data_IF_853627408374
#
_entry.id   IF_853627408374
#
_cell.length_a   1.000
_cell.length_b   1.000
_cell.length_c   1.000
_cell.angle_alpha   90.00
_cell.angle_beta   90.00
_cell.angle_gamma   90.00
#
_symmetry.space_group_name_H-M   'P 1'
#
loop_
_entity.id
_entity.type
_entity.pdbx_description
1 polymer ?
#
# COMPACT_ATOMS: atom_id res chain seq x y z
N UNK A 1 6.81 -18.13 15.06
CA UNK A 1 7.17 -18.35 16.28
C UNK A 1 8.13 -18.07 17.05
N UNK A 2 9.09 -18.45 16.48
CA UNK A 2 10.82 -18.03 17.05
C UNK A 2 10.86 -16.28 16.96
N UNK A 3 10.04 -15.76 15.96
CA UNK A 3 10.83 -14.14 16.28
C UNK A 3 10.22 -13.63 17.39
N UNK A 4 8.63 -14.28 18.27
CA UNK A 4 8.16 -13.56 19.04
C UNK A 4 8.98 -12.92 20.17
N UNK A 5 10.05 -14.40 20.77
CA UNK A 5 10.72 -13.74 22.36
C UNK A 5 12.02 -13.10 21.77
N UNK A 6 12.18 -12.51 20.24
CA UNK A 6 13.40 -11.72 19.96
C UNK A 6 12.78 -10.34 20.06
N UNK A 7 11.56 -10.31 19.44
CA UNK A 7 10.65 -9.22 19.27
C UNK A 7 10.42 -8.45 20.51
N UNK A 8 10.01 -9.61 21.83
CA UNK A 8 9.97 -9.06 23.06
C UNK A 8 11.06 -8.49 23.69
N UNK A 9 12.63 -9.52 23.73
CA UNK A 9 13.33 -8.89 23.94
C UNK A 9 13.97 -7.26 23.71
N UNK A 10 13.51 -7.55 22.40
CA UNK A 10 14.17 -5.70 21.98
C UNK A 10 13.12 -4.96 22.60
N UNK A 11 11.92 -4.91 22.62
CA UNK A 11 10.67 -4.45 23.19
C UNK A 11 10.96 -4.16 24.58
N UNK A 12 11.92 -4.85 25.38
CA UNK A 12 12.09 -4.71 27.09
C UNK A 12 10.74 -5.63 27.90
N UNK A 13 9.89 -6.48 27.16
CA UNK A 13 8.66 -7.07 27.08
C UNK A 13 8.39 -8.18 27.53
N UNK A 14 7.94 -8.97 28.80
CA UNK A 14 7.45 -10.10 28.82
C UNK A 14 6.56 -11.04 27.77
N UNK A 15 6.87 -12.25 27.03
CA UNK A 15 5.81 -12.26 26.05
C UNK A 15 4.73 -12.73 26.95
N UNK A 16 4.18 -12.52 27.56
CA UNK A 16 2.99 -12.98 28.24
C UNK A 16 2.15 -11.60 28.66
N UNK A 17 3.29 -10.13 28.19
CA UNK A 17 2.72 -9.15 28.19
C UNK A 17 2.07 -8.75 26.75
N UNK A 18 1.88 -9.59 25.85
CA UNK A 18 1.60 -9.12 24.21
C UNK A 18 0.08 -9.75 24.43
N UNK A 19 -0.76 -9.17 24.01
CA UNK A 19 -1.88 -9.20 24.01
C UNK A 19 -2.54 -9.92 22.67
N UNK A 20 -2.06 -9.24 21.56
CA UNK A 20 -2.36 -10.00 20.24
C UNK A 20 -1.62 -9.51 19.04
N UNK A 21 -1.65 -10.31 18.09
CA UNK A 21 -0.88 -10.33 16.80
C UNK A 21 -1.12 -9.51 15.83
N UNK A 22 -1.02 -8.95 14.75
CA UNK A 22 -1.09 -8.06 13.64
C UNK A 22 -0.64 -8.27 12.48
N UNK A 23 -0.66 -8.80 11.37
CA UNK A 23 0.23 -9.50 10.28
C UNK A 23 -0.43 -8.85 8.66
N UNK A 24 -0.34 -7.80 8.04
CA UNK A 24 -0.42 -7.75 6.79
C UNK A 24 0.19 -7.96 6.14
N UNK A 25 -1.05 -8.57 4.93
CA UNK A 25 -0.11 -8.97 3.92
C UNK A 25 -0.51 -8.73 2.10
N UNK A 26 0.20 -8.68 1.44
CA UNK A 26 0.52 -8.27 -0.23
C UNK A 26 -0.70 -9.41 -0.92
N UNK A 27 -1.51 -8.94 -1.01
CA UNK A 27 -2.69 -9.91 -1.61
C UNK A 27 -4.42 -9.34 -1.10
N UNK A 28 -5.28 -10.25 -1.79
CA UNK A 28 -6.92 -9.90 -1.49
C UNK A 28 -6.38 -10.99 -0.48
N UNK A 29 -6.93 -10.16 0.95
CA UNK A 29 -7.58 -10.62 2.44
C UNK A 29 -9.50 -10.30 2.44
N UNK A 30 -10.06 -11.39 2.70
CA UNK A 30 -11.50 -11.17 2.95
C UNK A 30 -11.49 -10.28 4.30
N UNK A 31 -12.50 -9.84 4.61
CA UNK A 31 -12.87 -9.45 6.15
C UNK A 31 -12.56 -9.97 7.25
N UNK A 32 -12.82 -11.33 7.29
CA UNK A 32 -12.58 -12.68 8.25
C UNK A 32 -10.74 -12.88 8.52
N UNK A 33 -10.40 -11.84 7.80
CA UNK A 33 -8.57 -12.32 7.68
C UNK A 33 -7.89 -13.12 6.86
N UNK A 34 -9.28 -14.14 6.02
CA UNK A 34 -9.00 -15.36 5.47
C UNK A 34 -8.18 -14.95 3.84
N UNK A 35 -6.95 -15.09 3.90
CA UNK A 35 -6.22 -14.77 2.63
C UNK A 35 -6.49 -15.39 1.15
N UNK A 36 -7.80 -14.59 0.58
CA UNK A 36 -8.50 -15.44 -0.59
C UNK A 36 -7.42 -15.58 -1.70
N UNK A 37 -6.36 -14.97 -2.07
CA UNK A 37 -5.27 -14.90 -2.62
C UNK A 37 -4.31 -14.10 -2.43
N UNK A 38 -2.67 -14.32 -2.47
CA UNK A 38 -1.54 -13.64 -2.59
C UNK A 38 -0.63 -14.04 -3.65
N UNK A 39 -0.54 -13.87 -4.96
CA UNK A 39 0.75 -13.60 -5.72
C UNK A 39 1.78 -14.23 -5.07
N UNK A 40 2.33 -12.86 -4.84
CA UNK A 40 3.63 -12.77 -4.38
C UNK A 40 3.82 -14.23 -2.95
N UNK A 41 3.16 -14.47 -2.38
CA UNK A 41 3.19 -15.70 -1.42
C UNK A 41 2.88 -16.97 -2.32
N UNK A 42 2.36 -16.82 -3.07
CA UNK A 42 1.82 -18.17 -3.97
C UNK A 42 0.59 -18.84 -2.97
N UNK A 43 -0.01 -18.05 -2.69
CA UNK A 43 -0.83 -18.38 -1.55
C UNK A 43 -2.51 -18.11 -1.95
N UNK A 44 -3.48 -19.51 -1.69
CA UNK A 44 -4.73 -19.32 -2.13
C UNK A 44 -5.40 -19.76 -1.17
N UNK A 45 -6.26 -19.27 -0.50
CA UNK A 45 -7.57 -19.82 0.22
C UNK A 45 -6.94 -20.18 1.12
N UNK A 46 -6.17 -19.43 2.28
CA UNK A 46 -5.56 -19.87 3.54
C UNK A 46 -6.18 -19.02 4.56
N UNK A 47 -6.65 -19.73 5.70
CA UNK A 47 -7.10 -19.31 7.10
C UNK A 47 -5.64 -18.40 7.83
N UNK A 48 -5.28 -17.65 7.19
CA UNK A 48 -4.41 -16.90 8.32
C UNK A 48 -4.56 -16.46 9.29
N UNK A 49 -6.11 -16.29 9.94
CA UNK A 49 -6.32 -15.89 11.43
C UNK A 49 -6.07 -17.35 12.26
N UNK A 50 -6.36 -18.13 11.81
CA UNK A 50 -6.31 -19.99 12.38
C UNK A 50 -5.11 -20.28 12.34
N UNK A 51 -4.32 -19.78 11.38
CA UNK A 51 -2.43 -19.97 11.76
C UNK A 51 -1.80 -19.77 12.55
N UNK A 52 -2.37 -18.78 12.49
CA UNK A 52 -1.36 -17.67 13.73
C UNK A 52 -1.87 -17.93 14.89
N UNK A 53 -3.10 -17.81 15.47
CA UNK A 53 -3.92 -18.29 16.31
C UNK A 53 -3.04 -19.64 17.03
N UNK A 54 -3.22 -20.17 16.53
CA UNK A 54 -2.52 -21.89 16.67
C UNK A 54 -1.43 -21.84 17.22
N UNK A 55 -0.74 -21.12 16.09
CA UNK A 55 0.67 -21.02 16.17
C UNK A 55 1.10 -20.19 17.69
N UNK A 56 0.32 -19.03 17.93
CA UNK A 56 1.42 -18.23 18.37
C UNK A 56 0.51 -18.27 20.22
N UNK A 57 -0.48 -19.13 20.04
CA UNK A 57 -1.39 -19.19 20.97
C UNK A 57 -1.85 -17.81 22.02
N UNK A 58 -2.35 -16.89 20.72
CA UNK A 58 -3.20 -15.38 21.14
C UNK A 58 -4.04 -14.99 19.67
N UNK A 59 -4.77 -14.07 20.20
CA UNK A 59 -5.75 -13.28 18.80
C UNK A 59 -4.58 -12.93 18.09
N UNK A 60 -5.12 -13.18 16.74
CA UNK A 60 -4.17 -12.57 15.45
C UNK A 60 -5.70 -11.69 14.50
N UNK A 61 -4.89 -10.77 13.93
CA UNK A 61 -5.77 -9.76 12.77
C UNK A 61 -4.87 -9.79 11.54
N UNK A 62 -6.03 -10.05 10.29
CA UNK A 62 -4.76 -10.01 9.35
C UNK A 62 -5.40 -9.31 8.44
N UNK A 63 -5.09 -8.14 7.68
CA UNK A 63 -5.07 -7.20 6.74
C UNK A 63 -4.66 -7.37 5.52
N UNK A 64 -5.32 -6.56 4.33
CA UNK A 64 -4.22 -5.90 3.27
C UNK A 64 -3.24 -5.04 3.68
N UNK A 65 -2.31 -5.12 2.95
CA UNK A 65 -1.37 -3.92 3.01
C UNK A 65 -1.30 -2.90 2.79
N UNK A 66 -2.05 -2.75 1.62
CA UNK A 66 -2.61 -1.19 1.64
C UNK A 66 -3.66 -0.41 2.54
N UNK A 67 -4.32 -1.36 2.96
CA UNK A 67 -5.29 -0.92 3.92
C UNK A 67 -4.64 -1.08 5.57
N UNK A 68 -4.04 -1.56 5.54
CA UNK A 68 -3.03 -1.63 6.94
C UNK A 68 -2.51 -0.37 6.90
N UNK A 69 -1.56 0.43 5.51
CA UNK A 69 -1.02 1.04 5.25
C UNK A 69 -1.88 2.51 5.57
N UNK A 70 -2.59 3.20 5.03
CA UNK A 70 -4.24 3.66 4.69
C UNK A 70 -4.20 4.42 6.71
N UNK A 71 -4.82 3.01 7.50
CA UNK A 71 -4.83 3.06 8.72
C UNK A 71 -3.67 3.82 9.60
N UNK A 72 -2.58 3.32 9.32
CA UNK A 72 -1.73 3.84 10.30
C UNK A 72 -1.57 5.53 9.94
N UNK A 73 -1.75 6.11 8.35
CA UNK A 73 -1.70 7.09 8.08
C UNK A 73 -2.72 7.70 8.50
N UNK A 74 -3.89 7.86 8.60
CA UNK A 74 -5.34 8.16 9.47
C UNK A 74 -4.78 8.23 10.70
N UNK A 75 -4.42 8.00 11.37
CA UNK A 75 -3.77 7.81 12.62
C UNK A 75 -3.09 9.01 12.72
N UNK A 76 -1.98 8.86 11.82
CA UNK A 76 -0.37 9.41 12.38
C UNK A 76 -1.06 10.98 11.92
N UNK A 77 -1.90 11.00 10.69
CA UNK A 77 -2.86 12.66 10.36
C UNK A 77 -3.92 13.21 11.61
N UNK A 78 -4.32 12.08 12.50
CA UNK A 78 -5.38 12.64 13.01
C UNK A 78 -4.68 13.23 14.47
N UNK A 79 -3.86 12.49 14.79
CA UNK A 79 -2.47 12.85 15.99
C UNK A 79 -2.17 14.13 15.55
N UNK A 80 -1.89 14.50 14.07
CA UNK A 80 -1.41 15.87 13.86
C UNK A 80 -2.68 17.32 13.69
N UNK A 81 -3.60 16.40 14.29
CA UNK A 81 -5.07 17.35 14.08
C UNK A 81 -5.44 17.99 12.67
N UNK A 82 -5.40 16.84 11.51
CA UNK A 82 -5.61 17.05 9.99
C UNK A 82 -7.12 16.31 9.86
N UNK A 83 -7.72 16.42 8.85
CA UNK A 83 -9.13 15.59 8.45
C UNK A 83 -8.12 14.71 7.48
N UNK A 84 -9.16 13.47 8.22
CA UNK A 84 -9.03 12.23 7.83
C UNK A 84 -10.42 11.34 7.28
N UNK A 85 -11.18 12.43 6.97
CA UNK A 85 -12.60 11.89 6.98
C UNK A 85 -12.32 11.25 4.90
N UNK A 86 -11.60 11.96 4.33
CA UNK A 86 -11.32 11.65 3.10
C UNK A 86 -10.20 11.37 2.59
N UNK A 87 -9.60 9.73 2.68
CA UNK A 87 -8.11 9.98 2.66
C UNK A 87 -7.71 8.95 2.04
N UNK A 88 -6.79 9.00 0.52
CA UNK A 88 -6.65 8.25 -0.01
C UNK A 88 -5.03 7.04 -0.15
N UNK A 89 -4.84 6.09 -0.01
CA UNK A 89 -3.20 5.88 0.10
C UNK A 89 -2.71 4.88 -1.21
N UNK A 90 -1.80 5.34 -2.10
CA UNK A 90 -1.89 4.40 -2.90
C UNK A 90 -0.01 3.87 -3.23
N UNK A 91 0.00 2.65 -3.15
CA UNK A 91 1.43 1.91 -3.14
C UNK A 91 1.87 1.56 -4.20
N UNK A 92 2.97 1.71 -4.49
CA UNK A 92 3.94 0.93 -5.90
C UNK A 92 4.82 0.79 -5.09
N UNK A 93 4.25 -1.09 -4.87
CA UNK A 93 5.21 -2.25 -4.25
C UNK A 93 6.01 -2.59 -5.36
N UNK A 94 6.88 -3.38 -4.89
CA UNK A 94 7.33 -4.60 -5.65
C UNK A 94 6.83 -5.07 -6.92
N UNK A 95 6.21 -5.99 -6.36
CA UNK A 95 5.16 -6.67 -7.43
C UNK A 95 4.12 -6.66 -7.50
N UNK A 96 3.32 -4.94 -7.04
CA UNK A 96 1.76 -5.16 -7.19
C UNK A 96 1.81 -3.14 -6.79
N UNK A 97 0.70 -3.04 -7.52
CA UNK A 97 0.04 -1.48 -7.07
C UNK A 97 -1.12 -2.00 -6.74
N UNK A 98 -1.48 -1.06 -5.55
CA UNK A 98 -2.46 -1.16 -4.67
C UNK A 98 -3.02 0.49 -4.34
N UNK A 99 -4.08 0.53 -4.09
CA UNK A 99 -4.62 1.40 -3.07
C UNK A 99 -5.69 1.15 -2.12
N UNK A 100 -5.62 2.29 -1.33
CA UNK A 100 -6.75 1.64 -0.19
C UNK A 100 -7.55 3.24 -0.09
N UNK A 101 -9.19 3.37 0.30
CA UNK A 101 -9.67 4.52 0.37
C UNK A 101 -10.45 4.71 1.87
N UNK A 102 -10.47 5.73 2.33
CA UNK A 102 -11.66 6.31 3.63
C UNK A 102 -12.55 7.26 2.84
N UNK A 103 -13.62 6.97 2.92
CA UNK A 103 -14.53 7.89 2.53
C UNK A 103 -15.55 8.51 3.36
N UNK A 104 -16.12 9.58 4.07
CA UNK A 104 -16.80 9.91 5.01
C UNK A 104 -16.45 9.48 6.31
N UNK A 105 -15.08 9.11 6.51
CA UNK A 105 -14.55 8.30 7.72
C UNK A 105 -14.81 6.36 8.03
N UNK A 106 -15.08 5.86 7.00
CA UNK A 106 -14.89 4.88 6.83
C UNK A 106 -14.10 4.03 5.43
N UNK A 107 -13.11 3.47 5.93
CA UNK A 107 -12.94 2.37 5.21
C UNK A 107 -13.36 1.77 4.02
N UNK A 108 -13.02 1.93 2.71
CA UNK A 108 -14.01 1.45 1.42
C UNK A 108 -12.91 -0.15 1.82
N UNK A 109 -14.28 -1.10 1.91
CA UNK A 109 -14.26 -2.67 1.73
C UNK A 109 -14.18 -3.14 -0.04
N UNK A 110 -15.98 -2.70 0.02
CA UNK A 110 -16.02 -3.64 -1.08
C UNK A 110 -16.87 -4.47 -1.05
N UNK A 111 -17.56 -5.48 -1.58
CA UNK A 111 -18.16 -6.43 -1.63
C UNK A 111 -17.99 -7.64 -0.98
N UNK A 112 -16.42 -7.98 -1.42
CA UNK A 112 -15.77 -8.66 -1.02
C UNK A 112 -14.00 -8.43 -0.39
N UNK A 113 -14.15 -6.96 -0.65
CA UNK A 113 -13.07 -6.47 0.79
C UNK A 113 -11.57 -6.25 -0.35
N UNK A 114 -12.51 -5.83 -1.32
CA UNK A 114 -11.42 -6.09 -2.94
C UNK A 114 -11.58 -4.50 -3.32
N UNK A 115 -12.08 -3.36 -2.56
CA UNK A 115 -11.95 -2.07 -3.38
C UNK A 115 -10.64 -1.77 -3.23
N UNK A 116 -10.38 -1.11 -3.86
CA UNK A 116 -9.03 -0.49 -4.17
C UNK A 116 -7.95 -1.04 -4.98
N UNK A 117 -8.09 -2.44 -5.84
CA UNK A 117 -7.28 -3.02 -6.23
C UNK A 117 -7.01 -2.07 -7.96
N UNK A 118 -6.51 -1.44 -7.64
CA UNK A 118 -5.98 -0.25 -8.61
C UNK A 118 -5.11 -0.31 -9.88
N UNK A 119 -4.12 -1.59 -9.39
CA UNK A 119 -3.27 -2.05 -10.28
C UNK A 119 -3.76 -2.99 -11.23
N UNK A 120 -4.82 -3.13 -11.23
CA UNK A 120 -5.65 -3.94 -12.12
C UNK A 120 -6.21 -3.09 -13.44
N UNK A 121 -6.36 -1.92 -13.20
CA UNK A 121 -7.25 -0.95 -14.07
C UNK A 121 -6.00 -0.56 -14.96
N UNK A 122 -6.41 -0.63 -16.74
CA UNK A 122 -6.14 -0.48 -17.52
C UNK A 122 -5.61 0.75 -18.34
N UNK A 123 -4.66 1.35 -18.19
CA UNK A 123 -3.76 2.14 -18.21
C UNK A 123 -3.97 2.80 -19.76
N UNK A 124 -4.60 1.70 -20.95
CA UNK A 124 -5.04 1.81 -21.81
C UNK A 124 -5.08 0.99 -22.71
N UNK A 125 -5.69 0.83 -24.25
CA UNK A 125 -6.10 0.09 -24.84
C UNK A 125 -5.42 -1.42 -25.00
N UNK A 126 -4.17 -1.16 -25.03
CA UNK A 126 -3.49 -2.13 -25.19
C UNK A 126 -3.04 -3.08 -24.13
N UNK A 127 -3.41 -3.23 -22.46
CA UNK A 127 -3.93 -3.50 -21.32
C UNK A 127 -4.45 -4.56 -21.85
N UNK A 128 -5.79 -4.44 -22.41
CA UNK A 128 -7.13 -4.79 -22.82
C UNK A 128 -6.73 -5.69 -23.52
N UNK A 129 -5.88 -5.76 -24.60
CA UNK A 129 -5.39 -6.54 -25.74
C UNK A 129 -4.62 -7.60 -25.52
N UNK A 130 -3.65 -7.39 -24.09
CA UNK A 130 -2.97 -8.71 -23.68
C UNK A 130 -3.64 -10.01 -23.41
N UNK A 131 -3.48 -11.37 -24.21
CA UNK A 131 -3.90 -12.57 -23.77
C UNK A 131 -3.54 -12.74 -23.17
N UNK A 132 -2.66 -12.50 -21.91
CA UNK A 132 -2.80 -13.31 -20.38
C UNK A 132 -2.89 -12.06 -19.28
N UNK A 133 -3.66 -11.21 -18.99
CA UNK A 133 -4.12 -10.43 -18.07
C UNK A 133 -4.59 -11.34 -16.71
N UNK A 134 -4.13 -12.71 -16.20
CA UNK A 134 -4.72 -13.43 -14.94
C UNK A 134 -4.23 -12.75 -14.36
N UNK A 135 -3.37 -12.13 -13.89
CA UNK A 135 -3.26 -11.77 -12.65
C UNK A 135 -1.76 -10.10 -12.20
N UNK A 136 -2.44 -9.45 -13.46
CA UNK A 136 -1.30 -8.49 -13.34
C UNK A 136 -2.36 -7.19 -14.57
N UNK A 137 -3.01 -6.06 -13.80
CA UNK A 137 -3.17 -4.99 -14.48
C UNK A 137 -2.21 -4.28 -15.22
N UNK A 138 -2.71 -3.30 -15.99
CA UNK A 138 -1.93 -2.27 -16.73
C UNK A 138 -0.99 -1.49 -15.72
N UNK A 139 -1.51 -1.10 -14.85
CA UNK A 139 -0.90 -0.47 -13.67
C UNK A 139 0.59 -1.36 -13.25
N UNK A 140 0.06 -2.52 -12.97
CA UNK A 140 1.10 -3.38 -12.09
C UNK A 140 2.24 -3.19 -13.32
N UNK A 141 2.30 -3.99 -14.29
CA UNK A 141 3.47 -3.56 -15.90
C UNK A 141 3.76 -2.73 -15.50
N UNK A 142 3.60 -1.38 -15.30
CA UNK A 142 3.89 0.29 -15.79
C UNK A 142 4.63 0.42 -14.78
N UNK A 143 4.18 0.81 -13.89
CA UNK A 143 4.78 1.46 -12.56
C UNK A 143 4.61 0.90 -10.93
N UNK A 144 4.75 -0.94 -11.20
CA UNK A 144 5.42 -1.65 -10.14
C UNK A 144 7.05 -1.44 -10.00
N UNK A 145 7.32 -1.50 -8.56
CA UNK A 145 8.81 -0.98 -8.82
C UNK A 145 9.69 -2.44 -9.68
N UNK A 146 9.35 -3.62 -9.54
CA UNK A 146 9.59 -4.30 -10.61
C UNK A 146 9.89 -4.24 -11.83
N UNK A 147 8.19 -3.90 -12.14
CA UNK A 147 8.39 -3.54 -13.82
C UNK A 147 9.02 -2.30 -14.18
N UNK A 148 9.61 -1.14 -13.37
CA UNK A 148 10.22 0.01 -13.92
C UNK A 148 11.86 -0.41 -13.67
N UNK A 149 11.84 -1.70 -13.11
CA UNK A 149 13.57 -2.36 -13.16
C UNK A 149 13.84 -3.07 -14.04
N UNK A 150 12.93 -4.05 -14.66
CA UNK A 150 13.10 -4.76 -15.52
C UNK A 150 12.92 -3.55 -17.02
N UNK A 151 11.56 -2.54 -17.32
CA UNK A 151 12.22 -1.65 -18.36
C UNK A 151 13.95 -0.85 -17.95
N UNK A 152 14.06 -0.82 -16.91
CA UNK A 152 15.61 0.22 -17.04
C UNK A 152 16.84 -0.93 -17.79
N UNK A 153 16.43 -2.25 -16.78
CA UNK A 153 17.85 -3.30 -17.42
C UNK A 153 17.44 -3.30 -18.93
N UNK A 154 16.51 -3.09 -19.78
CA UNK A 154 16.12 -2.83 -21.21
C UNK A 154 16.99 -2.02 -21.63
N UNK A 155 17.29 -0.88 -21.11
CA UNK A 155 18.36 0.57 -21.70
C UNK A 155 19.81 0.13 -21.27
N UNK A 156 19.85 -0.70 -20.33
CA UNK A 156 21.18 -1.27 -19.80
C UNK A 156 20.97 -2.46 -18.94
N UNK A 157 22.00 -3.55 -19.08
CA UNK A 157 21.58 -4.61 -17.90
C UNK A 157 22.54 -4.01 -16.73
N UNK A 158 23.12 -3.27 -16.35
CA UNK A 158 23.62 -2.61 -15.75
C UNK A 158 22.35 -2.20 -14.12
N UNK A 159 21.76 -1.91 -14.92
CA UNK A 159 20.27 -0.97 -13.86
C UNK A 159 19.17 -1.94 -13.34
N UNK A 160 20.15 -2.97 -13.03
CA UNK A 160 19.28 -4.02 -11.91
C UNK A 160 18.68 -3.61 -10.52
N UNK A 161 18.90 -2.81 -10.23
CA UNK A 161 18.43 -1.68 -8.94
C UNK A 161 17.95 -0.57 -9.03
N UNK A 162 16.92 -0.25 -8.05
CA UNK A 162 16.95 1.36 -8.10
C UNK A 162 17.86 2.38 -7.68
N UNK A 163 19.29 1.80 -7.19
CA UNK A 163 20.34 2.34 -6.67
C UNK A 163 21.04 2.66 -7.73
N UNK A 164 21.05 1.51 -8.96
CA UNK A 164 21.82 1.37 -9.94
C UNK A 164 21.10 2.70 -10.77
N UNK A 165 19.57 2.61 -10.85
CA UNK A 165 19.01 3.48 -11.69
C UNK A 165 19.15 4.99 -11.16
N UNK A 166 19.03 5.16 -9.81
CA UNK A 166 19.45 6.47 -9.28
C UNK A 166 21.07 6.90 -10.03
N UNK A 167 22.07 6.10 -9.78
CA UNK A 167 22.71 6.61 -10.26
C UNK A 167 22.91 6.88 -11.32
N UNK A 168 22.54 5.97 -12.30
CA UNK A 168 22.69 6.61 -13.92
C UNK A 168 21.62 7.64 -14.10
N UNK A 169 20.59 8.12 -13.53
CA UNK A 169 20.03 9.48 -13.63
C UNK A 169 20.76 10.73 -13.07
N UNK A 170 21.61 10.40 -12.21
CA UNK A 170 22.48 11.44 -11.21
C UNK A 170 23.53 11.72 -12.48
N UNK A 171 24.09 10.83 -13.24
CA UNK A 171 25.32 10.53 -14.20
C UNK A 171 24.73 11.31 -15.43
N UNK A 172 22.95 11.60 -15.57
CA UNK A 172 22.83 12.57 -16.48
C UNK A 172 22.15 11.21 -17.85
N UNK A 173 22.09 9.88 -17.55
CA UNK A 173 21.34 9.47 -18.73
C UNK A 173 19.80 10.20 -18.73
N UNK A 174 19.84 10.26 -20.56
CA UNK A 174 18.50 10.88 -21.48
C UNK A 174 17.72 9.33 -21.16
N UNK A 175 18.12 8.26 -21.33
CA UNK A 175 16.87 7.15 -21.36
C UNK A 175 16.82 6.97 -19.88
N UNK A 176 16.73 6.96 -19.12
CA UNK A 176 16.07 6.72 -18.00
C UNK A 176 15.45 7.81 -17.70
N UNK A 177 16.29 9.17 -17.77
CA UNK A 177 15.51 10.17 -17.80
C UNK A 177 13.87 10.09 -18.62
N UNK A 178 14.12 9.72 -19.58
CA UNK A 178 13.06 9.80 -20.40
C UNK A 178 11.73 8.24 -19.73
N UNK A 179 12.46 7.53 -19.85
CA UNK A 179 11.63 6.29 -18.80
C UNK A 179 11.07 6.98 -17.67
N UNK A 180 11.60 7.40 -16.70
CA UNK A 180 10.94 7.86 -15.39
C UNK A 180 10.16 9.14 -15.66
N UNK A 181 9.61 10.36 -16.54
CA UNK A 181 9.03 10.68 -16.97
C UNK A 181 7.41 9.72 -17.63
N UNK A 182 7.53 8.97 -18.23
CA UNK A 182 6.74 7.84 -19.01
C UNK A 182 5.78 7.43 -17.12
N UNK A 183 7.28 6.71 -16.46
CA UNK A 183 6.41 6.42 -15.05
C UNK A 183 5.67 7.12 -14.34
N UNK A 184 6.42 8.56 -14.32
CA UNK A 184 5.66 9.90 -14.05
C UNK A 184 4.20 10.36 -14.28
N UNK A 185 3.97 10.09 -15.75
CA UNK A 185 2.92 10.48 -16.88
C UNK A 185 1.99 9.26 -16.14
N UNK A 186 2.16 7.80 -15.88
CA UNK A 186 1.28 6.82 -15.51
C UNK A 186 0.99 6.95 -13.89
N UNK A 187 1.87 7.14 -12.92
CA UNK A 187 1.39 7.32 -12.04
C UNK A 187 0.50 8.44 -11.46
N UNK A 188 0.99 9.76 -12.59
CA UNK A 188 -0.29 10.73 -11.97
C UNK A 188 -1.73 10.10 -13.01
N UNK A 189 -1.88 9.21 -13.51
CA UNK A 189 -3.17 8.64 -13.90
C UNK A 189 -3.90 8.00 -13.25
N UNK A 190 -2.60 7.71 -12.11
CA UNK A 190 -3.89 6.35 -11.44
C UNK A 190 -4.23 7.48 -10.28
N UNK A 191 -3.49 8.17 -9.72
CA UNK A 191 -3.87 9.81 -9.09
C UNK A 191 -4.56 10.77 -9.31
N UNK A 192 -4.89 10.30 -10.49
CA UNK A 192 -6.18 11.26 -10.91
C UNK A 192 -7.52 10.01 -10.97
N UNK A 193 -7.22 8.94 -11.28
CA UNK A 193 -8.53 8.17 -11.37
C UNK A 193 -8.85 7.82 -9.96
N UNK A 194 -7.93 7.37 -9.00
CA UNK A 194 -8.29 7.93 -7.40
C UNK A 194 -8.81 9.41 -7.04
N UNK A 195 -8.53 10.74 -7.27
CA UNK A 195 -9.09 11.50 -6.87
C UNK A 195 -10.37 11.75 -7.83
N UNK A 196 -10.63 11.39 -9.01
CA UNK A 196 -12.24 10.91 -9.54
C UNK A 196 -13.18 10.20 -8.85
N UNK A 197 -12.53 9.01 -8.62
CA UNK A 197 -13.23 8.05 -8.08
C UNK A 197 -13.96 8.08 -6.71
N UNK A 198 -12.61 8.68 -5.93
CA UNK A 198 -13.21 8.95 -4.39
C UNK A 198 -13.49 10.04 -3.82
N UNK A 199 -12.93 11.16 -4.54
CA UNK A 199 -12.85 12.77 -3.88
C UNK A 199 -11.73 12.96 -2.55
N UNK A 200 -10.49 12.39 -2.53
CA UNK A 200 -10.18 12.84 -1.19
C UNK A 200 -9.58 13.95 -0.93
N UNK A 201 -9.32 14.05 0.35
CA UNK A 201 -8.27 15.74 0.53
C UNK A 201 -6.91 15.65 0.64
N UNK A 202 -6.82 14.08 0.55
CA UNK A 202 -5.44 13.67 0.99
C UNK A 202 -5.01 12.54 0.43
N UNK A 203 -4.04 12.41 -0.81
CA UNK A 203 -3.48 11.11 -1.38
C UNK A 203 -2.26 10.95 -0.48
N UNK A 204 -1.52 10.14 0.17
CA UNK A 204 -0.62 9.50 0.37
C UNK A 204 -0.32 8.26 -0.54
N UNK A 205 1.54 8.96 -1.05
CA UNK A 205 1.71 7.72 -1.84
C UNK A 205 2.80 6.95 -0.86
N UNK A 206 3.00 5.81 -1.21
CA UNK A 206 3.70 4.84 -0.31
C UNK A 206 4.97 4.18 -1.50
N UNK A 207 5.61 3.36 -0.94
CA UNK A 207 6.55 2.42 -1.43
C UNK A 207 8.06 3.23 -2.22
N UNK A 208 8.89 2.08 -2.17
CA UNK A 208 10.81 2.30 -2.74
C UNK A 208 10.54 3.30 -3.62
N UNK A 209 10.02 2.81 -4.96
CA UNK A 209 9.75 3.36 -5.94
C UNK A 209 9.99 5.15 -5.63
N UNK A 210 8.65 5.49 -5.71
CA UNK A 210 8.00 6.77 -5.11
C UNK A 210 8.86 7.45 -4.41
N UNK A 211 10.00 7.25 -2.99
CA UNK A 211 10.23 7.46 -1.69
C UNK A 211 12.12 7.72 -2.17
N UNK A 212 12.53 6.35 -2.93
CA UNK A 212 13.96 6.34 -3.38
C UNK A 212 14.28 6.80 -4.74
N UNK A 213 13.76 6.85 -5.84
CA UNK A 213 14.08 7.16 -6.82
C UNK A 213 13.63 8.48 -7.00
N UNK A 214 15.03 9.01 -7.47
CA UNK A 214 15.39 10.27 -7.47
C UNK A 214 15.05 10.81 -8.71
N UNK A 215 14.02 12.31 -8.10
CA UNK A 215 13.14 12.77 -9.02
C UNK A 215 11.69 12.54 -9.38
N UNK A 216 11.58 10.91 -9.15
CA UNK A 216 10.72 10.62 -9.47
C UNK A 216 9.23 11.22 -8.99
N UNK A 217 9.29 11.96 -7.58
CA UNK A 217 8.07 12.24 -7.07
C UNK A 217 7.68 13.87 -7.39
N UNK A 218 8.98 14.68 -7.95
CA UNK A 218 9.07 16.19 -8.40
C UNK A 218 8.45 15.50 -9.71
N UNK A 219 8.52 14.43 -10.96
CA UNK A 219 8.32 14.52 -11.82
C UNK A 219 6.53 13.99 -11.84
N UNK A 220 6.08 13.29 -10.72
CA UNK A 220 4.94 12.91 -10.75
C UNK A 220 3.81 14.16 -10.14
N UNK A 221 5.05 14.85 -9.54
CA UNK A 221 3.78 16.01 -9.30
C UNK A 221 3.61 16.84 -10.45
N UNK A 222 4.51 16.97 -11.04
CA UNK A 222 4.91 17.89 -12.74
C UNK A 222 3.26 17.54 -13.11
N UNK A 223 2.82 16.16 -13.52
CA UNK A 223 1.69 16.15 -14.02
C UNK A 223 0.83 15.97 -13.59
N UNK A 224 0.64 15.40 -12.15
CA UNK A 224 -0.14 15.79 -11.28
C UNK A 224 -0.87 17.32 -11.54
N UNK A 225 -0.21 18.34 -11.42
CA UNK A 225 -0.70 19.34 -11.41
C UNK A 225 -1.31 20.02 -13.11
N UNK A 226 -0.87 19.29 -14.12
CA UNK A 226 -2.00 19.19 -15.10
C UNK A 226 -3.29 18.40 -15.17
N UNK A 227 -3.35 17.57 -14.38
CA UNK A 227 -4.27 16.47 -15.36
C UNK A 227 -5.38 16.47 -14.41
N UNK A 228 -5.43 17.21 -12.86
CA UNK A 228 -6.20 17.82 -12.12
C UNK A 228 -7.01 18.84 -12.22
N UNK A 229 -8.33 18.35 -12.47
CA UNK A 229 -9.45 19.61 -12.71
C UNK A 229 -9.24 20.18 -10.88
N UNK A 230 -9.16 21.40 -11.66
CA UNK A 230 -9.25 22.44 -10.30
C UNK A 230 -10.71 22.92 -9.46
N UNK A 231 -11.39 22.78 -10.84
CA UNK A 231 -13.12 22.59 -10.25
C UNK A 231 -13.47 21.71 -9.55
N UNK A 232 -13.09 20.46 -9.35
CA UNK A 232 -13.16 19.30 -8.95
C UNK A 232 -12.77 18.83 -7.65
N UNK A 233 -11.11 19.25 -7.36
CA UNK A 233 -10.25 19.02 -6.00
C UNK A 233 -9.34 20.65 -6.13
N UNK A 234 -9.78 21.60 -5.91
CA UNK A 234 -8.88 22.75 -5.52
C UNK A 234 -7.79 22.51 -4.62
N UNK A 235 -8.34 21.51 -3.88
CA UNK A 235 -7.77 21.79 -2.55
C UNK A 235 -6.64 20.38 -2.31
N UNK A 236 -6.39 19.21 -3.34
CA UNK A 236 -6.46 17.84 -2.84
C UNK A 236 -4.98 18.13 -2.56
N UNK A 237 -4.56 17.34 -1.42
CA UNK A 237 -2.69 17.07 -0.99
C UNK A 237 -2.64 15.92 -1.65
N UNK A 238 -1.60 15.47 -2.47
CA UNK A 238 -0.74 14.54 -2.89
C UNK A 238 0.60 14.41 -2.02
N UNK A 239 0.92 13.69 -1.12
CA UNK A 239 2.74 13.66 -0.44
C UNK A 239 2.99 11.74 -0.03
N UNK A 240 3.99 12.04 0.36
CA UNK A 240 4.57 10.77 0.36
C UNK A 240 4.45 10.34 1.62
N UNK A 241 3.86 9.08 2.36
CA UNK A 241 4.72 8.54 3.45
C UNK A 241 5.34 9.20 4.29
N UNK A 242 5.42 9.61 5.87
CA UNK A 242 6.39 9.84 6.60
C UNK A 242 6.72 8.16 7.18
N UNK A 243 6.32 6.91 7.30
CA UNK A 243 6.72 6.03 7.24
C UNK A 243 7.53 4.99 6.55
N UNK A 244 7.68 5.57 5.23
CA UNK A 244 8.63 4.85 3.95
C UNK A 244 7.63 3.49 4.22
N UNK A 245 8.81 1.96 4.52
CA UNK A 245 8.31 0.94 4.23
C UNK A 245 7.63 -0.05 5.34
N UNK A 246 7.44 1.58 6.56
CA UNK A 246 6.59 0.67 7.95
C UNK A 246 5.38 1.09 7.84
N UNK A 247 4.75 1.67 6.96
CA UNK A 247 3.25 2.38 6.95
C UNK A 247 2.29 0.80 7.21
N UNK A 248 2.57 -0.53 6.39
CA UNK A 248 1.41 -1.28 7.16
C UNK A 248 1.71 -1.90 8.29
N UNK A 249 2.81 -1.96 8.66
CA UNK A 249 3.19 -2.33 9.88
C UNK A 249 2.75 -1.22 11.19
N UNK A 250 3.01 -0.34 11.05
CA UNK A 250 2.42 0.66 11.63
C UNK A 250 0.61 0.28 11.94
N UNK A 251 0.37 0.60 10.78
CA UNK A 251 -1.30 0.47 10.95
C UNK A 251 -2.01 -0.86 11.11
N UNK A 252 -0.90 -1.99 10.82
CA UNK A 252 -1.59 -3.08 11.83
C UNK A 252 -1.76 -2.92 13.20
N UNK A 253 -0.04 -2.19 13.69
CA UNK A 253 -0.33 -1.64 15.02
C UNK A 253 -1.42 -0.97 15.58
N UNK A 254 -1.98 -0.23 14.89
CA UNK A 254 -3.61 0.76 15.13
C UNK A 254 -4.24 -0.65 15.56
N UNK A 255 -4.26 -1.36 14.41
CA UNK A 255 -5.87 -1.79 14.23
C UNK A 255 -5.34 -3.46 15.13
N UNK A 256 -4.42 -3.96 15.59
CA UNK A 256 -4.02 -4.73 16.48
C UNK A 256 -4.63 -4.42 18.09
N UNK A 257 -4.62 -3.62 18.36
CA UNK A 257 -4.86 -2.49 19.32
C UNK A 257 -6.33 -2.26 19.57
N UNK A 258 -6.52 -1.41 18.71
CA UNK A 258 -8.06 -1.15 18.71
C UNK A 258 -8.78 -2.45 18.83
N UNK A 259 -8.62 -3.44 17.92
CA UNK A 259 -9.82 -5.04 18.74
C UNK A 259 -9.20 -5.44 19.35
N UNK A 260 -7.64 -5.78 19.96
CA UNK A 260 -7.90 -5.90 21.48
C UNK A 260 -8.50 -5.22 22.61
N UNK A 261 -8.87 -3.75 22.55
CA UNK A 261 -9.44 -3.03 23.47
C UNK A 261 -11.03 -3.06 23.13
N UNK A 262 -11.89 -3.56 21.72
CA UNK A 262 -12.56 -3.98 21.79
C UNK A 262 -13.10 -5.24 22.12
N UNK A 263 -12.17 -6.22 22.01
CA UNK A 263 -12.77 -7.72 23.26
C UNK A 263 -12.13 -7.51 24.44
N UNK A 264 -11.49 -6.84 24.95
CA UNK A 264 -11.90 -6.50 26.09
C UNK A 264 -12.85 -5.63 27.16
N UNK A 265 -13.23 -5.01 26.17
CA UNK A 265 -14.40 -4.23 26.54
C UNK A 265 -16.04 -5.25 26.60
N UNK A 266 -15.80 -5.85 25.26
CA UNK A 266 -17.18 -7.02 25.14
C UNK A 266 -16.79 -8.00 26.13
N UNK A 267 -15.94 -8.48 27.19
CA UNK A 267 -15.76 -9.24 27.86
C UNK A 267 -16.41 -8.60 29.38
N UNK A 268 -15.75 -7.60 29.49
CA UNK A 268 -16.35 -6.70 30.38
C UNK A 268 -17.89 -6.75 30.60
N UNK A 269 -18.65 -6.77 29.79
CA UNK A 269 -20.26 -6.59 29.45
C UNK A 269 -20.73 -7.91 29.43
N UNK A 270 -19.78 -9.12 29.45
CA UNK A 270 -20.80 -10.16 29.51
C UNK A 270 -20.23 -10.73 31.19
N UNK A 271 -19.47 -9.98 31.68
CA UNK A 271 -19.72 -10.81 33.13
C UNK A 271 -19.03 -12.01 33.74
N UNK A 272 -17.87 -12.37 32.73
CA UNK A 272 -17.33 -13.28 32.90
C UNK A 272 -15.98 -13.12 32.98
#
# INVERSE_FOLDING_TARGET
RKMLPELCRDAGVSPECVACCGISISGHVLETGRISASSQLQWVDVDGVGILESTLDMPAFVENDCKAALLGEQHLLSCAGESTENIAYLKLGWAGVGSAAIVDGRLLRGSRNAAGEIGHFNAGLEGMRAEKCEYRGSFERTISESAVIERAKEIDSAYGSLASINEGLKAGDARLQAMLQEVGEYIAIAISDISCAYNPDTIVLGGNLIASCTGCYQTVMQFVKKRLTRSVQPNLAVRLTKMGSNASLYGMSCIAVEQAIQRLLQKSDTGI
#
